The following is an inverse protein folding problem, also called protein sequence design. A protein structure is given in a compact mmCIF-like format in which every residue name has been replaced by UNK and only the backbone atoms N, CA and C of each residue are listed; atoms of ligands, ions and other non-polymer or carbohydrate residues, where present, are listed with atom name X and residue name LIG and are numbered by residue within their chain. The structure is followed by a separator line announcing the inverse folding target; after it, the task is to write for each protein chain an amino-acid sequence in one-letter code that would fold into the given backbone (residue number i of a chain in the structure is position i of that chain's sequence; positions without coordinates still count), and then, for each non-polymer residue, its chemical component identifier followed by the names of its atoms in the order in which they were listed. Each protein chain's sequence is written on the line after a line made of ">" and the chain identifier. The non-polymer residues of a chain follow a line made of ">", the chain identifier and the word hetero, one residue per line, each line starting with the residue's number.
data_IF_079516106395
#
_entry.id   IF_079516106395
#
_cell.length_a   1.000
_cell.length_b   1.000
_cell.length_c   1.000
_cell.angle_alpha   90.00
_cell.angle_beta   90.00
_cell.angle_gamma   90.00
#
_symmetry.space_group_name_H-M   'P 1'
#
loop_
_entity.id
_entity.type
_entity.pdbx_description
1 polymer ?
#
# COMPACT_ATOMS: atom_id res chain seq x y z
N UNK A 1 -11.38 -13.37 -11.93
CA UNK A 1 -10.13 -13.60 -12.36
C UNK A 1 -9.23 -12.55 -10.87
N UNK A 2 -8.08 -13.13 -10.30
CA UNK A 2 -7.52 -12.45 -9.29
C UNK A 2 -6.32 -11.70 -10.12
N UNK A 3 -5.71 -11.64 -11.42
CA UNK A 3 -4.88 -11.15 -11.70
C UNK A 3 -4.88 -9.80 -11.30
N UNK A 4 -3.63 -9.16 -10.90
CA UNK A 4 -3.41 -8.15 -11.06
C UNK A 4 -3.63 -7.24 -9.71
N UNK A 5 -4.68 -7.88 -9.05
CA UNK A 5 -5.18 -7.54 -7.91
C UNK A 5 -4.56 -6.71 -6.84
N UNK A 6 -3.38 -7.77 -6.13
CA UNK A 6 -2.51 -7.61 -5.27
C UNK A 6 -1.58 -6.53 -5.58
N UNK A 7 -1.08 -7.15 -6.83
CA UNK A 7 -0.15 -5.39 -7.11
C UNK A 7 -0.98 -4.12 -7.03
N UNK A 8 -2.62 -3.94 -7.73
CA UNK A 8 -2.90 -2.70 -7.91
C UNK A 8 -3.39 -2.19 -6.15
N UNK A 9 -3.42 -3.39 -4.92
CA UNK A 9 -3.86 -2.81 -3.46
C UNK A 9 -2.63 -2.02 -3.34
N UNK A 10 -1.61 -2.94 -3.25
CA UNK A 10 -0.12 -2.28 -3.12
C UNK A 10 0.04 -0.87 -3.66
N UNK A 11 0.09 -0.76 -4.64
CA UNK A 11 0.48 0.43 -5.77
C UNK A 11 -0.66 1.58 -4.71
N UNK A 12 -1.79 1.26 -4.57
CA UNK A 12 -2.99 2.17 -4.22
C UNK A 12 -2.78 2.31 -2.81
N UNK A 13 -1.91 1.37 -1.94
CA UNK A 13 -1.33 1.98 -0.71
C UNK A 13 -0.18 2.39 0.09
N UNK A 14 0.53 2.21 -1.31
CA UNK A 14 1.66 3.07 -0.90
C UNK A 14 1.46 4.76 -1.67
N UNK A 15 0.88 4.52 -2.68
CA UNK A 15 0.18 6.18 -3.08
C UNK A 15 -0.42 6.59 -1.95
N UNK A 16 -1.86 6.27 -1.29
CA UNK A 16 -1.98 7.31 0.02
C UNK A 16 -1.69 7.11 1.04
N UNK A 17 -0.55 6.05 1.21
CA UNK A 17 0.48 5.94 2.64
C UNK A 17 1.35 7.26 2.61
N UNK A 18 1.77 7.62 1.55
CA UNK A 18 2.25 9.07 1.17
C UNK A 18 1.49 10.34 1.05
N UNK A 19 0.45 10.76 0.56
CA UNK A 19 -0.61 11.47 0.57
C UNK A 19 -1.20 11.51 1.79
N UNK A 20 -1.46 10.62 2.94
CA UNK A 20 -1.83 10.94 4.20
C UNK A 20 -0.88 11.45 5.14
N UNK A 21 0.54 11.39 4.43
CA UNK A 21 1.25 12.62 5.49
C UNK A 21 1.08 13.85 4.95
N UNK A 22 0.73 14.20 3.97
CA UNK A 22 0.52 15.44 3.76
C UNK A 22 -1.22 15.89 3.75
N UNK A 23 -1.62 15.15 4.88
CA UNK A 23 -3.46 15.16 5.13
C UNK A 23 -4.13 15.46 3.41
N UNK A 24 -3.87 14.95 2.40
CA UNK A 24 -4.39 14.50 1.24
C UNK A 24 -5.66 14.29 1.33
N UNK A 25 -6.53 14.82 0.79
CA UNK A 25 -8.15 14.25 0.89
C UNK A 25 -8.19 13.31 -0.09
N UNK A 26 -8.50 11.89 -0.28
CA UNK A 26 -8.93 11.39 -0.82
C UNK A 26 -10.10 11.38 -2.33
N UNK A 27 -10.92 11.98 -1.55
CA UNK A 27 -11.89 12.10 -2.75
C UNK A 27 -11.05 13.30 -3.72
N UNK A 28 -10.13 14.06 -3.89
CA UNK A 28 -8.99 14.55 -5.02
C UNK A 28 -8.36 13.32 -5.99
N UNK A 29 -8.22 12.62 -5.49
CA UNK A 29 -7.26 11.37 -6.26
C UNK A 29 -8.50 10.36 -6.90
N UNK A 30 -9.74 10.05 -6.19
CA UNK A 30 -10.56 9.42 -6.38
C UNK A 30 -11.63 10.14 -7.67
N UNK A 31 -11.88 11.47 -6.96
CA UNK A 31 -12.80 11.61 -8.28
C UNK A 31 -12.92 13.25 -8.71
N UNK A 32 -11.77 14.14 -8.28
CA UNK A 32 -11.57 15.43 -9.07
C UNK A 32 -11.05 15.33 -9.77
N UNK A 33 -9.90 14.56 -9.84
CA UNK A 33 -8.93 14.55 -10.95
C UNK A 33 -8.80 13.81 -12.33
N UNK A 34 -9.48 12.58 -12.37
CA UNK A 34 -10.42 11.57 -13.11
C UNK A 34 -8.66 10.70 -13.46
N UNK A 35 -7.77 11.44 -12.74
CA UNK A 35 -6.41 10.38 -12.77
C UNK A 35 -5.80 10.57 -11.57
N UNK A 36 -6.14 9.22 -10.55
CA UNK A 36 -5.28 9.20 -9.18
C UNK A 36 -3.32 9.83 -9.06
N UNK A 37 -3.21 10.04 -10.28
CA UNK A 37 -1.27 10.26 -10.38
C UNK A 37 -1.69 11.62 -10.44
N UNK A 38 -2.52 12.46 -10.65
CA UNK A 38 -2.35 13.86 -11.04
C UNK A 38 -2.11 14.70 -9.98
N UNK A 39 -3.34 13.90 -8.82
CA UNK A 39 -2.65 14.43 -7.25
C UNK A 39 -1.27 14.50 -6.46
N UNK A 40 -0.76 13.38 -7.17
CA UNK A 40 0.60 12.77 -6.27
C UNK A 40 1.44 14.32 -7.51
N UNK A 41 1.31 14.11 -8.43
CA UNK A 41 2.13 15.33 -9.90
C UNK A 41 2.21 16.41 -8.76
N UNK A 42 0.47 17.56 -8.20
CA UNK A 42 0.75 18.43 -7.86
C UNK A 42 1.13 18.67 -6.43
N UNK A 43 1.25 17.31 -5.51
CA UNK A 43 1.71 17.03 -4.03
C UNK A 43 3.27 17.41 -4.65
N UNK A 44 3.92 16.57 -5.42
CA UNK A 44 5.48 16.29 -5.83
C UNK A 44 6.09 17.81 -5.95
N UNK A 45 5.31 18.43 -7.16
CA UNK A 45 5.49 20.31 -7.20
C UNK A 45 5.46 20.86 -6.40
N UNK A 46 4.42 20.82 -5.35
CA UNK A 46 4.13 21.40 -4.29
C UNK A 46 5.48 21.59 -3.18
N UNK A 47 5.64 20.29 -2.93
CA UNK A 47 7.36 20.08 -1.78
C UNK A 47 8.17 20.77 -2.61
N UNK A 48 8.15 20.41 -4.02
CA UNK A 48 9.88 20.77 -4.91
C UNK A 48 9.71 22.37 -4.55
N UNK A 49 8.21 23.09 -4.83
CA UNK A 49 8.13 24.22 -4.71
C UNK A 49 8.40 25.27 -3.92
N UNK A 50 8.40 24.27 -2.52
CA UNK A 50 8.30 24.98 -1.07
C UNK A 50 9.69 24.85 -0.30
N UNK A 51 10.69 23.94 -1.49
CA UNK A 51 11.88 24.15 -1.14
C UNK A 51 12.55 22.72 -0.29
N UNK A 52 11.79 21.40 -0.78
CA UNK A 52 12.20 20.64 -0.56
C UNK A 52 13.52 20.03 -0.66
N UNK A 53 14.49 20.39 -2.06
CA UNK A 53 15.74 20.12 -2.32
C UNK A 53 16.81 20.87 -1.76
N UNK A 54 16.12 21.86 -1.10
CA UNK A 54 17.26 22.46 -0.38
C UNK A 54 17.33 21.89 1.23
N UNK A 55 16.51 22.12 1.31
CA UNK A 55 16.14 21.39 3.60
C UNK A 55 16.40 19.74 3.28
N UNK A 56 16.04 19.18 2.47
CA UNK A 56 16.74 17.68 2.59
C UNK A 56 17.88 16.72 0.99
N UNK A 57 18.26 18.07 0.58
CA UNK A 57 19.22 17.73 -0.57
C UNK A 57 18.78 16.97 -1.64
N UNK A 58 17.75 16.50 -2.05
CA UNK A 58 17.54 15.68 -2.66
C UNK A 58 16.16 15.78 -3.66
N UNK A 59 15.77 16.02 -4.68
CA UNK A 59 14.30 16.19 -5.42
C UNK A 59 13.52 15.11 -5.50
N UNK A 60 12.23 15.68 -5.00
CA UNK A 60 10.95 14.82 -4.71
C UNK A 60 10.60 14.59 -6.19
N UNK A 61 10.53 13.12 -6.32
CA UNK A 61 10.31 12.19 -7.66
C UNK A 61 8.88 11.44 -7.77
N UNK A 62 8.11 10.88 -8.29
CA UNK A 62 7.47 9.43 -8.01
C UNK A 62 7.87 8.56 -7.78
N UNK A 63 8.97 7.79 -7.68
CA UNK A 63 9.14 6.88 -7.06
C UNK A 63 9.74 6.95 -6.01
N UNK A 64 10.23 8.16 -5.25
CA UNK A 64 10.43 8.39 -3.75
C UNK A 64 9.41 8.48 -2.94
N UNK A 65 8.27 9.24 -3.93
CA UNK A 65 6.95 9.59 -3.31
C UNK A 65 5.91 8.45 -3.14
N UNK A 66 6.62 7.31 -4.08
CA UNK A 66 5.66 5.99 -3.63
C UNK A 66 6.55 5.06 -2.68
N UNK A 67 7.98 5.28 -2.51
CA UNK A 67 8.93 4.85 -1.45
C UNK A 67 8.54 5.02 -0.21
N UNK A 68 7.83 6.39 0.13
CA UNK A 68 7.69 7.30 1.52
C UNK A 68 6.64 5.99 1.75
N UNK A 69 5.57 6.37 1.27
CA UNK A 69 4.16 5.51 1.30
C UNK A 69 4.55 3.86 1.50
N UNK A 70 5.35 3.19 0.74
CA UNK A 70 5.86 2.25 1.25
C UNK A 70 6.48 1.55 2.39
N UNK A 71 7.41 2.33 2.36
CA UNK A 71 7.93 2.41 3.92
C UNK A 71 7.04 3.08 4.97
N UNK A 72 6.06 3.70 5.25
CA UNK A 72 5.12 3.90 6.21
C UNK A 72 4.12 3.10 6.27
N UNK A 73 3.95 2.20 4.81
CA UNK A 73 2.70 0.99 5.09
C UNK A 73 3.57 0.32 5.92
N UNK A 74 4.98 -0.55 5.57
CA UNK A 74 5.79 -1.13 6.59
C UNK A 74 5.95 -0.90 7.78
N UNK A 75 6.47 0.18 8.45
CA UNK A 75 6.23 0.63 9.93
C UNK A 75 4.83 0.05 10.34
N UNK A 76 3.64 0.78 9.72
CA UNK A 76 2.31 0.33 10.29
C UNK A 76 2.33 -1.29 10.28
N UNK A 77 2.79 -2.18 9.54
CA UNK A 77 2.97 -3.53 9.29
C UNK A 77 3.78 -3.97 10.51
N UNK A 78 5.12 -3.42 11.09
CA UNK A 78 6.05 -4.02 11.68
C UNK A 78 5.21 -3.69 13.47
N UNK A 79 4.40 -2.68 13.23
CA UNK A 79 4.07 -2.07 14.62
C UNK A 79 2.78 -2.83 14.94
N UNK A 80 1.69 -3.61 14.06
CA UNK A 80 1.12 -4.80 13.99
C UNK A 80 1.74 -5.86 14.69
N UNK A 81 2.57 -6.07 13.74
CA UNK A 81 3.59 -7.73 14.09
C UNK A 81 3.93 -7.47 15.54
N UNK A 82 4.38 -6.64 15.96
CA UNK A 82 4.81 -6.80 17.36
C UNK A 82 3.84 -6.84 18.09
N UNK A 83 3.04 -6.14 17.61
CA UNK A 83 1.75 -6.39 19.06
C UNK A 83 0.72 -7.49 18.69
N UNK A 84 1.28 -8.52 17.63
CA UNK A 84 0.63 -9.94 17.46
C UNK A 84 -0.02 -10.26 16.12
N UNK A 85 -0.35 -9.27 15.64
CA UNK A 85 -0.74 -9.56 14.34
C UNK A 85 0.05 -10.52 13.45
N UNK A 86 -0.31 -11.12 12.79
CA UNK A 86 -0.08 -12.33 11.87
C UNK A 86 -0.83 -12.22 10.54
N UNK A 87 -0.41 -13.32 9.61
CA UNK A 87 -1.04 -13.67 8.77
C UNK A 87 -2.61 -14.28 8.95
N UNK A 88 -2.72 -14.94 10.41
CA UNK A 88 -4.20 -15.21 9.99
C UNK A 88 -4.83 -14.74 10.07
N UNK A 89 -4.61 -13.16 10.90
CA UNK A 89 -5.63 -11.88 10.86
C UNK A 89 -6.09 -11.33 9.39
N UNK A 90 -4.95 -11.55 8.65
CA UNK A 90 -5.41 -11.55 7.21
C UNK A 90 -6.32 -11.90 6.61
N UNK A 91 -7.71 -11.81 6.81
CA UNK A 91 -8.87 -12.77 6.28
C UNK A 91 -10.12 -11.71 5.58
N UNK A 92 -10.90 -12.08 5.06
CA UNK A 92 -12.22 -12.26 4.55
C UNK A 92 -12.89 -12.20 5.78
N UNK A 93 -14.29 -11.24 6.08
CA UNK A 93 -15.57 -11.63 6.97
C UNK A 93 -16.19 -12.71 5.85
N UNK A 94 -16.79 -13.95 6.96
CA UNK A 94 -17.25 -15.19 6.44
C UNK A 94 -18.29 -14.74 5.31
N UNK A 95 -19.26 -14.07 5.37
CA UNK A 95 -19.93 -13.74 4.73
C UNK A 95 -19.84 -13.20 3.04
N UNK A 96 -18.76 -12.97 3.07
CA UNK A 96 -18.09 -12.71 1.88
C UNK A 96 -17.34 -14.18 0.78
N UNK A 97 -17.27 -15.04 1.26
CA UNK A 97 -17.24 -16.32 1.35
C UNK A 97 -18.08 -17.30 0.86
N UNK A 98 -19.37 -16.83 1.30
CA UNK A 98 -20.91 -17.27 0.64
C UNK A 98 -21.10 -16.60 -0.75
N UNK A 99 -21.87 -17.71 -1.82
CA UNK A 99 -22.52 -17.54 -2.23
C UNK A 99 -23.69 -16.13 -2.47
N UNK A 100 -23.43 -14.86 -3.58
CA UNK A 100 -24.76 -14.08 -3.14
C UNK A 100 -25.75 -14.73 -3.75
N UNK A 101 -26.78 -14.47 -3.12
CA UNK A 101 -28.35 -14.74 -3.64
C UNK A 101 -28.75 -15.02 -5.28
N UNK A 102 -28.14 -13.03 -5.55
CA UNK A 102 -28.87 -12.54 -6.70
C UNK A 102 -27.68 -13.16 -7.87
N UNK A 103 -26.44 -13.38 -7.48
CA UNK A 103 -26.03 -13.63 -8.62
C UNK A 103 -24.87 -14.95 -8.57
N UNK A 104 -24.96 -15.67 -7.31
CA UNK A 104 -24.34 -16.71 -7.07
C UNK A 104 -22.31 -16.58 -7.04
N UNK A 105 -22.22 -14.96 -7.12
CA UNK A 105 -20.67 -14.93 -6.84
C UNK A 105 -20.59 -15.14 -5.36
N UNK A 106 -18.96 -15.32 -5.28
CA UNK A 106 -18.37 -15.32 -4.03
C UNK A 106 -17.28 -15.19 -3.75
N UNK A 107 -15.95 -14.79 -3.23
CA UNK A 107 -14.77 -14.97 -3.00
C UNK A 107 -14.58 -16.41 -2.65
N UNK A 108 -13.66 -16.72 -3.95
CA UNK A 108 -13.42 -18.20 -3.10
C UNK A 108 -12.02 -17.89 -2.91
N UNK A 109 -11.91 -19.27 -1.89
CA UNK A 109 -10.92 -19.34 -0.74
C UNK A 109 -9.42 -19.20 -1.01
N UNK A 110 -9.39 -20.46 -2.14
CA UNK A 110 -8.01 -20.86 -2.83
C UNK A 110 -7.49 -19.73 -3.36
N UNK A 111 -9.10 -18.72 -4.37
CA UNK A 111 -7.85 -17.54 -5.37
C UNK A 111 -7.95 -16.29 -4.35
N UNK A 112 -8.53 -15.79 -3.01
CA UNK A 112 -8.03 -15.25 -1.91
C UNK A 112 -6.43 -15.44 -1.53
N UNK A 113 -6.16 -16.70 -0.70
CA UNK A 113 -5.24 -17.02 -0.36
C UNK A 113 -4.09 -16.92 -1.35
N UNK A 114 -3.84 -17.06 -2.91
CA UNK A 114 -2.99 -17.25 -3.76
C UNK A 114 -2.45 -15.81 -4.44
N UNK A 115 -3.98 -14.72 -3.78
CA UNK A 115 -3.93 -13.15 -4.26
C UNK A 115 -3.18 -12.64 -2.92
N UNK A 116 -3.27 -13.10 -1.73
CA UNK A 116 -2.30 -13.05 -0.34
C UNK A 116 -1.12 -12.99 -0.26
N UNK A 117 -0.60 -14.27 -1.11
CA UNK A 117 0.73 -14.47 -1.28
C UNK A 117 1.63 -13.95 -2.08
N UNK A 118 0.73 -13.43 -3.31
CA UNK A 118 1.13 -12.53 -4.64
C UNK A 118 1.28 -11.60 -4.05
N UNK A 119 0.53 -11.12 -2.90
CA UNK A 119 0.77 -9.38 -2.15
C UNK A 119 1.39 -9.66 -1.75
N UNK A 120 2.35 -10.45 -0.46
CA UNK A 120 3.25 -10.52 0.61
C UNK A 120 4.41 -11.05 -0.65
N UNK A 121 4.32 -11.22 -1.30
CA UNK A 121 5.30 -11.21 -2.30
C UNK A 121 6.15 -9.59 -2.82
N UNK A 122 5.11 -9.25 -3.41
CA UNK A 122 5.20 -7.90 -3.77
C UNK A 122 5.33 -6.84 -2.74
N UNK A 123 5.22 -6.67 -1.83
CA UNK A 123 5.79 -6.28 -0.16
C UNK A 123 6.70 -6.47 0.24
N UNK A 124 7.50 -7.76 -0.40
CA UNK A 124 9.03 -8.11 0.49
C UNK A 124 8.89 -8.52 1.53
N UNK A 125 7.71 -9.91 1.49
CA UNK A 125 7.23 -9.83 3.15
C UNK A 125 7.54 -11.43 3.45
N UNK A 126 7.72 -11.66 4.60
CA UNK A 126 7.82 -13.69 4.46
C UNK A 126 6.44 -13.99 4.33
N UNK A 127 6.40 -15.43 4.54
CA UNK A 127 4.53 -15.94 4.83
C UNK A 127 4.66 -15.32 5.92
N UNK A 128 4.63 -15.25 6.91
CA UNK A 128 4.07 -14.73 8.18
C UNK A 128 3.90 -13.33 8.10
N UNK A 129 3.89 -12.54 6.86
CA UNK A 129 3.83 -10.98 6.99
C UNK A 129 4.49 -10.34 7.39
N UNK A 130 5.56 -10.40 8.00
CA UNK A 130 6.93 -9.77 8.16
C UNK A 130 7.73 -9.58 7.40
N UNK A 131 8.29 -8.11 7.22
CA UNK A 131 9.03 -7.13 5.96
C UNK A 131 9.94 -7.96 6.28
N UNK A 132 10.91 -8.93 5.28
CA UNK A 132 12.14 -9.15 5.13
C UNK A 132 13.45 -8.56 5.42
N UNK A 133 14.50 -8.96 5.95
CA UNK A 133 15.90 -7.67 6.27
C UNK A 133 15.71 -7.14 4.91
N UNK A 134 15.90 -7.55 3.71
CA UNK A 134 16.07 -6.90 2.25
C UNK A 134 14.84 -5.62 1.96
N UNK A 135 13.72 -6.03 2.19
CA UNK A 135 12.92 -4.78 2.02
C UNK A 135 12.86 -3.64 3.29
N UNK A 136 13.29 -4.18 4.67
CA UNK A 136 13.91 -2.73 5.68
C UNK A 136 15.20 -2.61 5.39
N UNK A 137 15.94 -2.94 4.97
CA UNK A 137 17.08 -2.39 4.10
C UNK A 137 16.82 -1.15 3.57
N UNK A 138 16.30 -1.69 2.39
CA UNK A 138 16.11 -0.58 0.83
C UNK A 138 14.95 0.45 1.40
N UNK A 139 14.24 -0.21 2.56
CA UNK A 139 13.25 1.09 3.04
C UNK A 139 13.98 2.04 4.26
N UNK A 140 15.06 1.94 4.60
CA UNK A 140 15.98 2.15 5.87
C UNK A 140 14.98 2.28 6.94
N UNK A 141 14.24 1.30 7.37
CA UNK A 141 13.74 0.79 8.59
C UNK A 141 14.65 0.32 9.90
N UNK A 142 14.95 0.76 10.78
CA UNK A 142 15.63 0.47 11.70
C UNK A 142 14.72 -0.73 12.49
N UNK A 143 15.04 -1.57 13.28
CA UNK A 143 14.25 -2.20 14.09
C UNK A 143 15.02 -2.99 15.45
#
# INVERSE_FOLDING_TARGET
>A
TIKGKAKLTKDLQDRNGALWCLIGCDNIPGNTTGDPMKFVDYSINALNTIGWKEKFGWEMDREKFLEIGERIYNLSRLFNSREGFTRRDDQLPERLKEPREDTGWKIDEVDFEKMLDEYYSLRGWDEGGKPVSKTLERLQIEV
#
